data_IF_976654913355
#
_entry.id   IF_976654913355
#
_cell.length_a   1.000
_cell.length_b   1.000
_cell.length_c   1.000
_cell.angle_alpha   90.00
_cell.angle_beta   90.00
_cell.angle_gamma   90.00
#
_symmetry.space_group_name_H-M   'P 1'
#
loop_
_entity.id
_entity.type
_entity.pdbx_description
1 polymer ?
#
# COMPACT_ATOMS: atom_id res chain seq x y z
N UNK A 1 56.23 15.64 -66.91
CA UNK A 1 57.45 15.01 -66.36
C UNK A 1 56.55 15.63 -64.49
N UNK A 2 57.21 15.04 -63.51
CA UNK A 2 56.73 15.08 -62.44
C UNK A 2 55.56 13.88 -61.72
N UNK A 3 55.49 12.72 -60.90
CA UNK A 3 56.49 12.57 -60.37
C UNK A 3 55.53 11.23 -59.41
N UNK A 4 55.91 10.06 -59.66
CA UNK A 4 55.94 8.56 -58.31
C UNK A 4 55.28 9.40 -57.35
N UNK A 5 54.67 8.31 -56.61
CA UNK A 5 55.14 7.49 -55.47
C UNK A 5 53.69 6.23 -55.31
N UNK A 6 54.43 4.82 -54.96
CA UNK A 6 54.05 3.66 -54.85
C UNK A 6 53.29 3.70 -53.19
N UNK A 7 52.74 3.63 -52.28
CA UNK A 7 52.48 3.30 -51.16
C UNK A 7 52.06 1.96 -50.74
N UNK A 8 53.55 1.66 -49.86
CA UNK A 8 53.32 -0.24 -49.35
C UNK A 8 52.81 -0.15 -48.12
N UNK A 9 51.68 -1.05 -48.18
CA UNK A 9 50.65 -0.94 -46.96
C UNK A 9 51.71 -2.15 -45.76
N UNK A 10 51.79 -1.43 -44.40
CA UNK A 10 52.12 -2.54 -43.12
C UNK A 10 51.29 -2.52 -42.19
N UNK A 11 51.04 -3.89 -41.34
CA UNK A 11 49.95 -4.38 -40.73
C UNK A 11 50.65 -3.71 -39.65
N UNK A 12 49.90 -2.97 -38.62
CA UNK A 12 49.49 -2.70 -37.38
C UNK A 12 49.16 -3.58 -36.59
N UNK A 13 50.18 -3.94 -35.49
CA UNK A 13 49.74 -4.92 -34.45
C UNK A 13 49.08 -4.46 -33.64
N UNK A 14 47.66 -4.59 -33.51
CA UNK A 14 47.23 -4.04 -32.16
C UNK A 14 47.45 -4.40 -30.31
N UNK A 15 48.16 -4.15 -29.55
CA UNK A 15 48.28 -4.16 -28.29
C UNK A 15 47.11 -3.73 -27.73
N UNK A 16 46.34 -4.52 -27.08
CA UNK A 16 45.17 -4.68 -26.44
C UNK A 16 45.60 -4.60 -24.50
N UNK A 17 44.85 -3.23 -24.56
CA UNK A 17 44.98 -3.27 -22.90
C UNK A 17 43.62 -3.53 -22.62
N UNK A 18 43.62 -4.66 -21.35
CA UNK A 18 42.85 -4.85 -21.09
C UNK A 18 42.49 -4.23 -19.74
N UNK A 19 41.39 -2.67 -19.88
CA UNK A 19 41.17 -1.95 -18.83
C UNK A 19 39.96 -3.04 -17.60
N UNK A 20 40.65 -3.32 -16.88
CA UNK A 20 39.35 -3.89 -15.35
C UNK A 20 38.62 -2.73 -15.09
N UNK A 21 37.16 -3.55 -14.69
CA UNK A 21 36.12 -3.16 -14.86
C UNK A 21 36.17 -2.43 -13.28
N UNK A 22 35.54 -1.24 -13.07
CA UNK A 22 35.15 -1.27 -11.87
C UNK A 22 34.25 -2.49 -10.81
N UNK A 23 34.50 -2.45 -9.77
CA UNK A 23 33.91 -3.80 -9.31
C UNK A 23 32.62 -2.72 -8.42
N UNK A 24 31.42 -3.17 -9.14
CA UNK A 24 29.81 -2.54 -8.69
C UNK A 24 30.12 -2.63 -7.02
N UNK A 25 29.50 -2.15 -6.69
CA UNK A 25 29.36 -2.66 -4.84
C UNK A 25 27.50 -3.54 -5.30
N UNK A 26 27.68 -5.00 -4.79
CA UNK A 26 27.02 -5.52 -4.85
C UNK A 26 25.57 -4.74 -4.16
N UNK A 27 24.25 -4.53 -4.85
CA UNK A 27 23.23 -4.23 -4.28
C UNK A 27 22.78 -5.52 -3.11
N UNK A 28 22.94 -4.93 -2.42
CA UNK A 28 21.95 -5.89 -1.18
C UNK A 28 20.36 -6.68 -1.53
N UNK A 29 20.35 -7.66 -1.91
CA UNK A 29 18.95 -7.97 -2.43
C UNK A 29 17.74 -7.47 -1.32
N UNK A 30 17.33 -6.03 -1.35
CA UNK A 30 16.16 -6.10 -0.54
C UNK A 30 15.52 -6.94 -0.03
N UNK A 31 15.23 -7.59 0.47
CA UNK A 31 14.76 -8.47 1.18
C UNK A 31 13.44 -9.01 0.37
N UNK A 32 13.23 -10.16 0.09
CA UNK A 32 12.29 -10.83 -0.60
C UNK A 32 10.80 -10.11 0.15
N UNK A 33 10.04 -9.46 -1.27
CA UNK A 33 8.91 -9.00 -0.79
C UNK A 33 7.95 -10.29 0.08
N UNK A 34 7.66 -9.93 1.42
CA UNK A 34 7.43 -11.35 2.20
C UNK A 34 6.08 -12.22 1.69
N UNK A 35 6.74 -13.23 1.24
CA UNK A 35 4.97 -13.63 0.95
C UNK A 35 3.98 -13.67 2.80
N UNK A 36 3.27 -13.27 2.27
CA UNK A 36 2.52 -12.62 3.14
C UNK A 36 1.47 -14.38 3.12
N UNK A 37 1.91 -15.03 3.72
CA UNK A 37 1.24 -15.71 5.23
C UNK A 37 0.20 -15.03 6.12
N UNK A 38 -0.63 -15.37 5.94
CA UNK A 38 -1.79 -14.65 7.06
C UNK A 38 -1.32 -14.80 8.34
N UNK A 39 -0.70 -13.70 8.88
CA UNK A 39 -0.45 -14.27 10.59
C UNK A 39 -1.65 -14.53 10.96
N UNK A 40 -1.47 -15.61 11.92
CA UNK A 40 -2.62 -16.64 12.02
C UNK A 40 -3.90 -15.30 13.22
N UNK A 41 -3.10 -14.46 13.79
CA UNK A 41 -3.10 -13.29 14.76
C UNK A 41 -3.04 -12.17 14.43
N UNK A 42 -3.52 -11.75 12.90
CA UNK A 42 -3.33 -10.34 12.64
C UNK A 42 -4.29 -9.36 13.17
N UNK A 43 -3.55 -8.69 14.23
CA UNK A 43 -4.30 -7.49 15.13
C UNK A 43 -5.41 -6.20 14.26
N UNK A 44 -6.59 -6.69 14.81
CA UNK A 44 -7.69 -5.96 14.56
C UNK A 44 -8.03 -4.52 15.31
N UNK A 45 -6.73 -4.55 16.16
CA UNK A 45 -6.81 -3.11 16.88
C UNK A 45 -5.41 -2.61 16.17
N UNK A 46 -5.25 -1.02 16.42
CA UNK A 46 -4.18 0.14 15.96
C UNK A 46 -3.06 -0.86 16.46
N UNK A 47 -2.39 -0.69 15.18
CA UNK A 47 -0.39 -1.33 15.08
C UNK A 47 -0.30 -0.43 14.37
N UNK A 48 0.62 0.21 14.85
CA UNK A 48 1.40 1.34 14.40
C UNK A 48 3.02 0.30 14.12
N UNK A 49 3.25 0.46 13.22
CA UNK A 49 4.54 -0.17 12.58
C UNK A 49 6.12 0.30 13.20
N UNK A 50 6.11 -0.11 14.87
CA UNK A 50 7.37 0.64 15.43
C UNK A 50 8.35 -0.36 15.93
N UNK A 51 9.08 -0.09 15.83
CA UNK A 51 10.25 -1.19 16.62
C UNK A 51 10.06 -1.58 18.10
N UNK A 52 9.96 -2.76 18.54
CA UNK A 52 10.59 -4.04 18.28
C UNK A 52 9.51 -4.66 17.35
N UNK A 53 8.18 -4.57 17.48
CA UNK A 53 7.27 -5.40 16.60
C UNK A 53 6.86 -4.90 14.97
N UNK A 54 7.15 -4.43 14.91
CA UNK A 54 7.11 -3.58 13.31
C UNK A 54 8.28 -2.64 12.97
N UNK A 55 8.39 -2.48 11.63
CA UNK A 55 9.51 -1.22 10.73
C UNK A 55 8.82 -0.40 10.13
N UNK A 56 8.92 0.93 10.58
CA UNK A 56 8.46 2.13 9.77
C UNK A 56 8.73 2.45 8.93
N UNK A 57 7.33 2.52 8.31
CA UNK A 57 7.12 3.09 6.71
C UNK A 57 7.86 4.26 6.00
N UNK A 58 7.86 5.66 6.97
CA UNK A 58 8.44 6.83 6.58
C UNK A 58 7.46 7.61 5.33
N UNK A 59 6.38 7.03 5.89
CA UNK A 59 5.13 8.31 5.32
C UNK A 59 5.07 9.48 6.18
N UNK A 60 5.01 10.48 4.76
CA UNK A 60 4.31 11.79 5.04
C UNK A 60 2.68 11.76 6.00
N UNK A 61 2.77 12.53 6.72
CA UNK A 61 1.00 12.43 7.87
C UNK A 61 0.13 13.28 6.60
N UNK A 62 0.75 14.27 5.99
CA UNK A 62 -0.04 14.96 5.19
C UNK A 62 -0.58 13.75 4.00
N UNK A 63 0.21 12.83 3.58
CA UNK A 63 0.42 12.15 2.10
C UNK A 63 -1.28 10.97 3.16
N UNK A 64 -1.13 10.32 4.56
CA UNK A 64 -1.71 10.18 5.07
C UNK A 64 -3.29 10.18 5.18
N UNK A 65 -3.14 11.51 5.22
CA UNK A 65 -4.49 12.61 5.44
C UNK A 65 -5.17 12.38 3.92
N UNK A 66 -4.50 12.93 2.79
CA UNK A 66 -5.04 13.10 1.47
C UNK A 66 -5.37 11.81 1.20
N UNK A 67 -5.31 10.84 1.46
CA UNK A 67 -5.40 9.32 0.72
C UNK A 67 -6.96 9.08 1.82
N UNK A 68 -6.98 9.39 2.88
CA UNK A 68 -8.27 9.21 3.75
C UNK A 68 -9.26 10.13 3.18
N UNK A 69 -8.57 11.85 2.98
CA UNK A 69 -9.75 12.21 2.35
C UNK A 69 -10.44 12.38 0.60
N UNK A 70 -9.09 11.59 0.06
CA UNK A 70 -9.98 10.64 -1.82
C UNK A 70 -10.49 9.87 -1.23
N UNK A 71 -10.76 9.07 -0.64
CA UNK A 71 -10.92 7.70 -0.11
C UNK A 71 -12.99 8.03 -0.09
N UNK A 72 -12.78 8.98 0.82
CA UNK A 72 -14.10 9.56 1.56
C UNK A 72 -14.91 10.54 0.55
N UNK A 73 -14.34 11.04 -0.57
CA UNK A 73 -14.76 12.04 -1.18
C UNK A 73 -15.34 10.82 -2.29
N UNK A 74 -14.30 10.28 -2.67
CA UNK A 74 -14.71 8.42 -3.86
C UNK A 74 -15.83 7.63 -3.20
N UNK A 75 -15.69 7.54 -2.14
CA UNK A 75 -17.32 7.03 -1.63
C UNK A 75 -18.35 7.81 -1.60
N UNK A 76 -18.31 9.14 -1.15
CA UNK A 76 -19.69 9.90 -1.52
C UNK A 76 -20.28 10.08 -2.93
N UNK A 77 -19.34 9.62 -4.17
CA UNK A 77 -20.10 9.69 -5.29
C UNK A 77 -21.49 8.86 -5.05
N UNK A 78 -22.46 7.85 -4.46
CA UNK A 78 -22.96 7.51 -4.40
C UNK A 78 -24.04 8.04 -3.55
N UNK A 79 -25.56 7.65 -3.36
CA UNK A 79 -26.69 8.45 -2.23
C UNK A 79 -26.21 7.84 -1.39
N UNK A 80 -26.15 6.52 -1.51
CA UNK A 80 -25.72 5.73 0.08
C UNK A 80 -24.38 5.56 0.41
N UNK A 81 -23.42 6.13 -0.46
CA UNK A 81 -22.41 5.96 -0.37
C UNK A 81 -21.44 4.01 -1.12
N UNK A 82 -19.83 4.41 -1.83
CA UNK A 82 -19.62 3.70 -2.36
C UNK A 82 -19.22 2.13 -1.50
N UNK A 83 -19.41 0.95 -1.71
CA UNK A 83 -19.06 -0.17 -1.26
C UNK A 83 -17.72 -0.89 -1.61
N UNK A 84 -16.41 -1.01 -0.76
CA UNK A 84 -15.68 -1.70 -1.36
C UNK A 84 -15.88 -3.51 -0.86
N UNK A 85 -15.54 -4.28 -1.40
CA UNK A 85 -15.77 -5.60 -1.51
C UNK A 85 -14.30 -5.99 -1.75
N UNK A 86 -14.59 -7.11 -0.84
CA UNK A 86 -13.64 -8.23 -1.19
C UNK A 86 -13.83 -9.92 -1.11
N UNK A 87 -14.26 -10.32 -1.72
CA UNK A 87 -15.04 -11.81 -1.38
C UNK A 87 -13.80 -13.09 -1.25
N UNK A 88 -13.96 -13.93 -0.55
CA UNK A 88 -12.88 -14.79 0.13
C UNK A 88 -12.08 -15.31 -0.91
N UNK A 89 -12.71 -15.51 -1.98
CA UNK A 89 -12.46 -16.69 -3.36
C UNK A 89 -11.24 -15.89 -3.59
N UNK A 90 -11.32 -14.32 -4.12
CA UNK A 90 -10.59 -13.52 -4.48
C UNK A 90 -9.70 -13.24 -3.78
N UNK A 91 -9.30 -13.46 -2.77
CA UNK A 91 -8.36 -13.20 -1.06
C UNK A 91 -7.82 -14.09 -0.72
N UNK A 92 -6.95 -15.26 -1.78
CA UNK A 92 -6.37 -16.84 -0.95
C UNK A 92 -4.84 -16.28 -0.66
N UNK A 93 -5.11 -16.89 1.11
CA UNK A 93 -3.18 -16.54 1.47
C UNK A 93 -3.69 -15.14 1.72
N UNK A 94 -5.10 -14.03 1.89
CA UNK A 94 -4.95 -12.59 2.71
C UNK A 94 -4.41 -11.88 1.81
N UNK A 95 -5.01 -12.11 0.37
CA UNK A 95 -4.94 -11.40 -0.85
C UNK A 95 -4.91 -9.89 0.03
N UNK A 96 -3.84 -8.86 -0.60
CA UNK A 96 -4.05 -7.71 -0.64
C UNK A 96 -4.00 -6.82 -1.56
N UNK A 97 -5.26 -5.56 -1.32
CA UNK A 97 -5.45 -4.85 -2.76
C UNK A 97 -4.95 -3.40 -2.45
N UNK A 98 -4.66 -2.53 -3.52
CA UNK A 98 -4.20 -1.07 -3.09
C UNK A 98 -5.24 -0.52 -3.20
N UNK A 99 -5.76 0.67 -2.84
CA UNK A 99 -6.73 1.42 -2.32
C UNK A 99 -7.02 2.85 -2.93
N UNK A 100 -5.54 3.23 -2.80
CA UNK A 100 -5.44 4.46 -3.49
C UNK A 100 -3.83 5.09 -3.05
N UNK A 101 -3.07 5.43 -3.27
CA UNK A 101 -1.55 5.99 -3.47
C UNK A 101 -1.44 7.37 -3.30
N UNK A 102 -1.20 8.57 -2.75
CA UNK A 102 -0.40 9.86 -2.81
C UNK A 102 0.76 9.88 -2.45
N UNK A 103 1.45 10.45 -2.73
CA UNK A 103 3.26 11.14 -2.81
C UNK A 103 3.76 9.54 -1.65
N UNK A 104 4.20 9.89 -0.72
CA UNK A 104 4.81 8.35 0.28
C UNK A 104 3.74 7.61 0.74
N UNK A 105 2.38 7.82 0.22
CA UNK A 105 1.43 7.12 1.43
C UNK A 105 0.87 5.83 0.64
N UNK A 106 1.17 4.74 0.44
CA UNK A 106 -0.36 3.94 0.39
C UNK A 106 -1.63 3.18 1.14
N UNK A 107 -2.60 3.10 1.20
CA UNK A 107 -3.69 2.53 1.60
C UNK A 107 -3.87 1.10 0.86
N UNK A 108 -3.73 0.17 1.62
CA UNK A 108 -4.06 -1.26 1.34
C UNK A 108 -5.46 -1.46 2.59
N UNK A 109 -6.20 -2.45 1.46
CA UNK A 109 -6.93 -3.46 2.02
C UNK A 109 -6.46 -4.84 2.08
N UNK A 110 -6.29 -5.46 3.30
CA UNK A 110 -5.63 -6.56 3.61
C UNK A 110 -7.01 -7.77 4.14
N UNK A 111 -7.63 -8.88 3.30
CA UNK A 111 -8.23 -10.06 4.22
C UNK A 111 -7.85 -10.81 4.80
N UNK A 112 -8.17 -10.84 6.71
CA UNK A 112 -7.66 -11.54 7.57
C UNK A 112 -8.91 -12.80 7.90
N UNK A 113 -9.70 -13.03 7.22
CA UNK A 113 -10.74 -14.07 7.17
C UNK A 113 -10.81 -14.57 6.11
N UNK A 114 -10.22 -15.48 5.77
CA UNK A 114 -10.55 -16.02 4.46
C UNK A 114 -12.08 -17.24 4.54
N UNK A 115 -12.77 -17.24 5.25
CA UNK A 115 -14.21 -17.87 5.44
C UNK A 115 -15.21 -17.10 5.15
N UNK A 116 -14.91 -15.59 5.12
CA UNK A 116 -16.26 -14.43 4.58
C UNK A 116 -15.69 -13.65 3.67
N UNK A 117 -16.85 -13.29 3.39
CA UNK A 117 -16.46 -12.27 2.17
C UNK A 117 -17.30 -10.51 2.57
N UNK A 118 -16.01 -10.20 2.78
CA UNK A 118 -16.64 -8.38 3.17
C UNK A 118 -16.48 -7.37 2.78
N UNK A 119 -17.43 -6.59 3.16
CA UNK A 119 -18.04 -5.24 2.53
C UNK A 119 -18.54 -4.21 3.29
N UNK A 120 -17.48 -2.92 2.97
CA UNK A 120 -17.76 -2.12 3.58
C UNK A 120 -17.35 -0.32 2.86
N UNK A 121 -18.15 0.38 3.73
CA UNK A 121 -17.97 1.26 2.79
C UNK A 121 -16.85 2.37 2.72
N UNK A 122 -16.55 2.93 1.42
CA UNK A 122 -15.23 3.70 1.47
C UNK A 122 -14.92 5.09 2.63
N UNK A 123 -15.94 5.14 3.19
CA UNK A 123 -15.96 6.60 4.31
C UNK A 123 -15.64 5.60 5.61
N UNK A 124 -16.00 4.70 5.43
CA UNK A 124 -15.09 3.54 6.96
C UNK A 124 -14.17 3.41 6.91
N UNK A 125 -13.80 2.73 5.61
CA UNK A 125 -11.95 2.91 5.52
C UNK A 125 -11.45 4.24 5.91
N UNK A 126 -11.50 5.31 5.32
CA UNK A 126 -11.54 6.91 5.27
C UNK A 126 -11.20 7.19 6.69
N UNK A 127 -12.21 6.84 7.66
CA UNK A 127 -12.21 7.21 9.12
C UNK A 127 -11.54 5.58 9.71
N UNK A 128 -11.17 5.13 9.45
CA UNK A 128 -10.15 4.18 9.87
C UNK A 128 -8.83 4.50 9.75
N UNK A 129 -8.28 5.32 8.63
CA UNK A 129 -7.52 5.84 8.31
C UNK A 129 -7.09 7.26 9.42
N UNK A 130 -7.82 8.08 9.29
CA UNK A 130 -7.99 9.49 9.61
C UNK A 130 -8.26 9.91 10.93
N UNK A 131 -9.47 8.76 11.31
CA UNK A 131 -10.65 9.24 12.35
C UNK A 131 -12.10 10.01 12.00
N UNK A 132 -11.99 10.31 10.67
CA UNK A 132 -12.75 11.23 10.00
C UNK A 132 -12.48 12.50 10.23
N UNK A 133 -13.34 13.25 9.09
CA UNK A 133 -13.18 14.69 8.15
C UNK A 133 -13.31 15.24 9.79
N UNK A 134 -14.28 15.58 10.96
CA UNK A 134 -14.01 16.34 12.25
C UNK A 134 -13.43 15.96 12.91
N UNK A 135 -12.54 14.73 12.53
CA UNK A 135 -11.73 14.21 13.79
C UNK A 135 -11.62 14.64 15.39
N UNK A 136 -11.77 14.85 16.79
CA UNK A 136 -10.64 15.02 17.31
C UNK A 136 -9.61 14.73 17.65
N UNK A 137 -8.64 15.37 18.42
CA UNK A 137 -7.50 14.82 18.67
C UNK A 137 -7.80 12.82 19.04
N UNK A 138 -8.24 12.65 20.10
CA UNK A 138 -8.54 11.36 20.42
C UNK A 138 -9.06 10.46 19.39
N UNK A 139 -9.92 10.96 18.22
CA UNK A 139 -10.28 10.29 17.29
C UNK A 139 -9.30 9.95 15.94
N UNK A 140 -8.36 10.90 16.26
CA UNK A 140 -7.37 10.77 15.08
C UNK A 140 -6.35 9.96 15.98
N UNK A 141 -5.83 10.33 16.94
CA UNK A 141 -5.21 9.15 17.66
C UNK A 141 -5.57 7.53 18.23
N UNK A 142 -6.86 7.47 18.14
CA UNK A 142 -7.42 6.05 17.87
C UNK A 142 -7.24 5.65 16.00
N UNK A 143 -6.86 6.47 14.85
CA UNK A 143 -7.23 5.72 13.62
C UNK A 143 -5.27 5.62 13.31
N UNK A 144 -4.72 5.39 11.86
CA UNK A 144 -3.93 5.19 11.48
C UNK A 144 -3.10 6.01 11.70
N UNK A 145 -3.40 7.49 11.51
CA UNK A 145 -2.89 8.78 11.38
C UNK A 145 -2.77 9.12 12.63
N UNK A 146 -2.85 8.63 13.97
CA UNK A 146 -1.94 8.39 15.01
C UNK A 146 -1.25 7.69 14.65
N UNK A 147 -0.30 7.12 14.24
CA UNK A 147 0.39 6.54 14.07
C UNK A 147 2.02 7.46 13.65
N UNK A 148 1.70 8.35 12.68
CA UNK A 148 2.54 9.15 12.55
C UNK A 148 3.50 8.61 11.32
N UNK A 149 4.40 8.88 10.95
CA UNK A 149 5.48 8.52 9.99
C UNK A 149 5.74 6.72 9.75
N UNK A 150 5.19 6.05 11.13
CA UNK A 150 5.67 5.04 11.02
C UNK A 150 4.29 3.73 10.27
N UNK A 151 3.27 5.04 9.81
CA UNK A 151 2.18 3.96 9.50
C UNK A 151 1.73 2.99 10.58
N UNK A 152 0.86 2.41 9.99
CA UNK A 152 0.29 0.85 10.74
C UNK A 152 -1.08 0.34 10.23
N UNK A 153 -1.81 -0.69 10.85
CA UNK A 153 -2.61 -1.24 10.42
C UNK A 153 -3.80 -1.26 11.53
N UNK A 154 -4.91 -0.98 10.62
CA UNK A 154 -6.18 -0.86 11.67
C UNK A 154 -7.30 -2.06 11.04
N UNK A 155 -8.67 -3.05 11.84
CA UNK A 155 -9.68 -3.07 11.30
C UNK A 155 -10.45 -1.92 11.16
N UNK A 156 -11.18 -2.41 10.54
CA UNK A 156 -12.65 -1.47 10.04
C UNK A 156 -13.28 -0.95 11.06
N UNK A 157 -13.17 0.13 11.18
CA UNK A 157 -13.93 1.01 11.98
C UNK A 157 -15.24 1.26 11.41
N UNK A 158 -16.28 0.36 11.46
CA UNK A 158 -17.42 0.27 10.51
C UNK A 158 -18.83 1.38 11.41
N UNK A 159 -19.16 2.27 10.43
CA UNK A 159 -20.40 2.55 11.33
C UNK A 159 -21.78 2.25 10.84
N UNK A 160 -22.13 0.71 11.67
CA UNK A 160 -23.16 0.08 11.50
C UNK A 160 -24.71 0.68 11.17
N UNK A 161 -24.63 2.38 11.74
CA UNK A 161 -25.73 2.88 11.33
C UNK A 161 -25.87 3.57 10.31
N UNK A 162 -25.21 3.53 9.16
CA UNK A 162 -25.03 3.64 7.86
C UNK A 162 -25.85 2.93 7.09
N UNK A 163 -26.85 3.89 6.18
CA UNK A 163 -27.97 3.33 5.63
C UNK A 163 -27.74 2.08 4.74
N UNK A 164 -26.44 2.25 4.05
CA UNK A 164 -25.54 1.56 3.49
C UNK A 164 -25.67 -0.18 3.55
N UNK A 165 -25.72 -0.13 5.16
CA UNK A 165 -25.67 -1.74 5.56
C UNK A 165 -27.38 -2.70 5.73
N UNK A 166 -27.88 -1.32 5.85
CA UNK A 166 -29.23 -2.24 6.01
C UNK A 166 -30.48 -1.90 4.70
N UNK A 167 -29.67 -1.54 4.07
CA UNK A 167 -30.12 -1.36 2.02
C UNK A 167 -30.35 -2.59 1.79
N UNK A 168 -31.40 -2.91 0.11
CA UNK A 168 -31.13 -4.12 -0.76
C UNK A 168 -30.22 -3.98 -1.00
N UNK A 169 -29.78 -3.15 -1.66
CA UNK A 169 -27.97 -2.99 -2.27
C UNK A 169 -27.17 -3.68 -1.58
N UNK A 170 -26.91 -3.86 -0.45
CA UNK A 170 -26.33 -4.04 0.58
C UNK A 170 -25.87 -5.56 0.03
N UNK A 171 -24.12 -6.03 -0.48
CA UNK A 171 -24.12 -7.28 -0.95
C UNK A 171 -24.76 -8.59 -0.24
N UNK A 172 -25.86 -9.45 -0.56
CA UNK A 172 -26.04 -10.16 0.36
C UNK A 172 -24.69 -11.52 0.17
N UNK A 173 -25.05 -12.18 1.54
CA UNK A 173 -24.09 -12.91 2.36
C UNK A 173 -22.46 -12.35 2.72
N UNK A 174 -22.27 -11.16 2.52
CA UNK A 174 -21.00 -10.23 2.91
C UNK A 174 -21.13 -9.71 4.40
N UNK A 175 -19.98 -9.91 4.74
CA UNK A 175 -20.14 -9.58 6.58
C UNK A 175 -19.18 -7.75 6.71
N UNK A 176 -19.56 -6.84 7.21
CA UNK A 176 -18.49 -5.84 7.25
C UNK A 176 -17.51 -5.99 8.49
N UNK A 177 -16.81 -7.28 8.58
CA UNK A 177 -15.47 -7.65 9.26
C UNK A 177 -14.57 -8.35 8.10
N UNK A 178 -13.56 -8.76 8.39
CA UNK A 178 -12.73 -9.98 7.87
C UNK A 178 -11.42 -9.16 6.89
N UNK A 179 -12.05 -7.94 7.19
CA UNK A 179 -10.54 -6.78 6.34
C UNK A 179 -10.17 -6.00 7.47
N UNK A 180 -8.65 -5.63 7.06
CA UNK A 180 -7.73 -4.40 7.83
C UNK A 180 -7.41 -3.59 6.60
N UNK A 181 -7.26 -2.60 7.21
CA UNK A 181 -6.81 -1.47 6.53
C UNK A 181 -5.56 -1.27 6.83
N UNK A 182 -4.02 -1.29 5.72
CA UNK A 182 -3.31 -0.75 6.18
C UNK A 182 -2.69 0.47 5.59
N UNK A 183 -1.54 1.92 5.99
CA UNK A 183 -0.79 2.65 5.69
C UNK A 183 0.09 1.94 5.44
N UNK A 184 1.19 1.98 4.14
CA UNK A 184 2.45 1.84 4.06
C UNK A 184 3.06 2.40 2.76
N UNK A 185 4.35 2.95 3.08
CA UNK A 185 5.40 3.01 1.82
C UNK A 185 4.79 3.33 0.15
N UNK A 186 4.36 3.89 -0.46
CA UNK A 186 4.25 3.72 -1.83
C UNK A 186 5.12 3.45 -2.74
N UNK A 187 6.21 3.07 -2.09
CA UNK A 187 7.48 3.20 -3.30
C UNK A 187 8.04 3.95 -4.03
N UNK A 188 7.49 5.41 -3.72
CA UNK A 188 8.22 6.36 -4.51
C UNK A 188 9.03 7.42 -3.71
#
# INVERSE_FOLDING_TARGET
MFSHALLLLAPLSSIGKVLGAPTVPALTPRTEVSVQTCYKDEPKQLFCYNPPNGDPQGVEVEDVAFVAEYLRAYGGGTRLGRLFNMAAADAPDCGEWTLYSHGTAMAVAKHIDNTVNSSVLFADIARTIDGGANATPAQKAGAIIGCLESGGSLGVQVNASAPAYTASSYPKGYVTGGIIIKIVWSGF
#
